data_IF_787196527203
#
_entry.id   IF_787196527203
#
_cell.length_a   1.000
_cell.length_b   1.000
_cell.length_c   1.000
_cell.angle_alpha   90.00
_cell.angle_beta   90.00
_cell.angle_gamma   90.00
#
_symmetry.space_group_name_H-M   'P 1'
#
loop_
_entity.id
_entity.type
_entity.pdbx_description
1 polymer ?
#
# COMPACT_ATOMS: atom_id res chain seq x y z
N UNK A 1 -9.36 -2.95 17.44
CA UNK A 1 -9.40 -1.90 16.57
C UNK A 1 -8.52 -1.08 17.07
N UNK A 2 -7.52 -0.08 16.44
CA UNK A 2 -7.83 0.17 14.81
C UNK A 2 -6.66 0.14 13.59
N UNK A 3 -6.98 0.27 12.54
CA UNK A 3 -5.71 1.21 11.22
C UNK A 3 -6.09 2.19 12.15
N UNK A 4 -4.30 2.55 11.68
CA UNK A 4 -4.23 4.01 12.07
C UNK A 4 -5.11 5.28 11.73
N UNK A 5 -5.47 6.79 12.73
CA UNK A 5 -6.63 6.77 12.84
C UNK A 5 -6.82 7.75 11.25
N UNK A 6 -7.59 8.02 11.00
CA UNK A 6 -8.48 8.82 9.78
C UNK A 6 -6.94 9.97 9.18
N UNK A 7 -6.52 10.48 10.09
CA UNK A 7 -5.49 11.99 10.22
C UNK A 7 -4.09 11.15 10.20
N UNK A 8 -3.86 10.16 10.17
CA UNK A 8 -2.71 9.74 9.92
C UNK A 8 -2.57 8.48 9.16
N UNK A 9 -3.88 8.31 8.39
CA UNK A 9 -4.01 7.09 7.57
C UNK A 9 -3.56 8.09 5.85
N UNK A 10 -2.36 7.42 5.22
CA UNK A 10 -1.71 7.74 4.24
C UNK A 10 -1.67 7.24 3.25
N UNK A 11 -1.50 7.46 2.08
CA UNK A 11 -0.78 6.72 0.98
C UNK A 11 0.73 7.66 0.38
N UNK A 12 1.75 7.05 0.30
CA UNK A 12 2.64 7.51 -0.16
C UNK A 12 3.25 6.78 -1.34
N UNK A 13 3.49 7.37 -2.57
CA UNK A 13 3.84 6.76 -3.91
C UNK A 13 5.47 7.29 -4.37
N UNK A 14 6.33 6.55 -4.78
CA UNK A 14 7.45 7.47 -4.73
C UNK A 14 8.35 6.53 -5.86
N UNK A 15 8.85 7.41 -6.94
CA UNK A 15 9.75 6.17 -8.27
C UNK A 15 10.94 6.45 -7.78
N UNK A 16 11.57 5.26 -8.07
CA UNK A 16 12.76 5.02 -7.43
C UNK A 16 13.66 4.78 -8.93
N UNK A 17 14.36 5.92 -8.99
CA UNK A 17 14.91 5.57 -10.11
C UNK A 17 16.19 5.17 -10.66
N UNK A 18 16.94 4.87 -9.73
CA UNK A 18 18.56 3.65 -9.71
C UNK A 18 17.75 2.59 -9.93
N UNK A 19 16.28 2.10 -9.63
CA UNK A 19 15.77 0.58 -9.53
C UNK A 19 14.46 0.59 -10.27
N UNK A 20 14.14 2.17 -11.69
CA UNK A 20 13.36 1.90 -12.20
C UNK A 20 11.52 1.24 -11.50
N UNK A 21 11.59 1.27 -10.69
CA UNK A 21 10.30 0.77 -9.32
C UNK A 21 9.72 2.18 -8.66
N UNK A 22 8.60 2.00 -8.55
CA UNK A 22 7.21 2.22 -7.73
C UNK A 22 7.11 1.73 -6.21
N UNK A 23 7.47 2.60 -5.49
CA UNK A 23 7.60 2.19 -3.88
C UNK A 23 5.94 2.96 -3.55
N UNK A 24 5.31 1.67 -3.20
CA UNK A 24 4.17 2.41 -2.94
C UNK A 24 4.01 1.90 -0.98
N UNK A 25 3.88 2.94 -0.18
CA UNK A 25 3.69 2.64 1.05
C UNK A 25 2.18 3.11 1.48
N UNK A 26 1.25 2.21 2.12
CA UNK A 26 0.12 2.76 2.45
C UNK A 26 -0.75 1.99 3.83
N UNK A 27 -0.77 3.30 4.94
CA UNK A 27 -1.71 2.65 6.20
C UNK A 27 -3.66 2.96 5.37
N UNK A 28 -3.69 3.28 4.35
CA UNK A 28 -4.88 3.49 4.33
C UNK A 28 -5.85 2.38 3.58
N UNK A 29 -6.64 1.75 4.54
CA UNK A 29 -7.45 0.29 4.51
C UNK A 29 -7.95 -0.26 3.23
N UNK A 30 -7.99 0.82 2.67
CA UNK A 30 -8.96 0.45 1.28
C UNK A 30 -8.09 0.45 0.42
N UNK A 31 -7.08 1.24 0.34
CA UNK A 31 -6.19 0.91 -0.38
C UNK A 31 -5.09 -0.68 -0.20
N UNK A 32 -4.56 -0.96 0.87
CA UNK A 32 -4.28 -2.32 1.52
C UNK A 32 -5.36 -3.33 0.94
N UNK A 33 -6.44 -3.52 0.98
CA UNK A 33 -7.40 -4.24 0.34
C UNK A 33 -7.01 -4.62 -1.07
N UNK A 34 -7.43 -3.32 -1.70
CA UNK A 34 -7.02 -3.31 -3.37
C UNK A 34 -6.17 -3.77 -3.77
N UNK A 35 -4.49 -3.20 -3.23
CA UNK A 35 -3.12 -3.67 -3.71
C UNK A 35 -2.84 -4.93 -3.60
N UNK A 36 -3.84 -5.79 -2.56
CA UNK A 36 -3.70 -7.11 -2.02
C UNK A 36 -4.30 -7.94 -3.11
N UNK A 37 -5.86 -7.62 -3.73
CA UNK A 37 -6.46 -8.06 -3.93
C UNK A 37 -6.13 -7.62 -5.85
N UNK A 38 -5.35 -7.10 -6.45
CA UNK A 38 -5.33 -6.86 -7.83
C UNK A 38 -3.88 -6.77 -8.25
N UNK A 39 -3.12 -6.66 -7.61
CA UNK A 39 -1.97 -6.43 -7.69
C UNK A 39 -0.98 -7.39 -7.23
N UNK A 40 -0.59 -8.45 -8.38
CA UNK A 40 0.89 -9.38 -7.96
C UNK A 40 2.32 -8.62 -7.81
N UNK A 41 2.45 -7.27 -7.19
CA UNK A 41 3.64 -6.71 -6.40
C UNK A 41 4.18 -7.35 -5.65
N UNK A 42 5.07 -7.65 -5.48
CA UNK A 42 5.74 -8.10 -4.81
C UNK A 42 6.25 -7.01 -3.12
N UNK A 43 5.15 -7.75 -2.05
CA UNK A 43 4.78 -7.09 -1.24
C UNK A 43 6.31 -7.16 -0.44
N UNK A 44 7.00 -5.82 -0.15
CA UNK A 44 8.22 -6.29 0.78
C UNK A 44 8.14 -6.45 2.02
N UNK A 45 6.50 -5.31 2.74
CA UNK A 45 6.60 -5.85 3.90
C UNK A 45 5.02 -5.30 4.43
N UNK A 46 4.17 -6.46 5.70
CA UNK A 46 2.69 -5.69 5.43
C UNK A 46 3.16 -6.17 7.14
N UNK A 47 2.32 -4.72 7.77
CA UNK A 47 2.02 -4.91 9.24
C UNK A 47 0.70 -5.35 9.63
N UNK A 48 0.86 -6.08 10.93
CA UNK A 48 -0.14 -6.45 11.08
C UNK A 48 -0.92 -6.11 12.74
N UNK A 49 -1.69 -5.93 12.52
CA UNK A 49 -2.48 -6.08 14.46
C UNK A 49 -2.25 -7.31 15.13
N UNK A 50 -2.78 -7.07 16.20
CA UNK A 50 -2.63 -8.55 17.29
C UNK A 50 -3.58 -9.46 16.92
N UNK A 51 -4.67 -9.08 15.79
CA UNK A 51 -5.45 -9.89 15.20
C UNK A 51 -5.47 -10.61 13.85
N UNK A 52 -3.97 -10.14 13.57
CA UNK A 52 -3.71 -10.81 12.31
C UNK A 52 -4.22 -9.86 11.06
N UNK A 53 -4.64 -9.05 11.23
CA UNK A 53 -5.02 -7.91 10.04
C UNK A 53 -4.14 -6.99 9.44
N UNK A 54 -4.06 -7.11 8.06
CA UNK A 54 -3.14 -5.62 7.57
C UNK A 54 -3.42 -4.93 7.68
N UNK A 55 -2.34 -3.90 8.60
CA UNK A 55 -2.61 -2.23 8.63
C UNK A 55 -1.63 -1.22 8.11
N UNK A 56 -0.93 -1.90 7.47
CA UNK A 56 0.12 -1.23 6.64
C UNK A 56 1.03 -2.27 5.45
N UNK A 57 1.02 -2.09 4.25
CA UNK A 57 1.63 -2.25 3.41
C UNK A 57 2.65 -1.95 2.50
N UNK A 58 3.78 -2.08 2.40
CA UNK A 58 4.87 -1.25 1.44
C UNK A 58 4.93 -2.72 0.26
N UNK A 59 4.76 -1.96 -0.80
CA UNK A 59 5.32 -2.85 -2.30
C UNK A 59 5.97 -1.73 -3.30
N UNK A 60 6.76 -2.79 -4.19
CA UNK A 60 6.99 -2.57 -5.23
C UNK A 60 6.84 -3.04 -6.45
N UNK A 61 6.79 -1.99 -7.62
CA UNK A 61 5.88 -2.14 -8.83
C UNK A 61 6.69 -1.92 -9.93
N UNK A 62 7.42 -2.57 -10.92
CA UNK A 62 7.20 -1.80 -12.47
C UNK A 62 5.92 -0.81 -13.28
N UNK A 63 5.00 -1.03 -12.82
CA UNK A 63 3.81 0.00 -13.05
C UNK A 63 2.82 0.44 -12.00
N UNK A 64 2.98 1.72 -11.93
CA UNK A 64 1.73 2.61 -11.08
C UNK A 64 0.92 2.20 -11.58
N UNK A 65 -0.08 1.27 -10.42
CA UNK A 65 -1.54 1.11 -10.42
C UNK A 65 -2.51 2.33 -10.47
N UNK A 66 -3.30 1.99 -12.06
CA UNK A 66 -4.91 2.95 -11.86
C UNK A 66 -5.04 3.17 -10.88
N UNK A 67 -5.08 4.62 -11.05
CA UNK A 67 -5.93 5.84 -10.12
C UNK A 67 -6.86 5.49 -9.53
N UNK A 68 -7.78 4.45 -9.74
CA UNK A 68 -9.05 4.28 -9.24
C UNK A 68 -9.04 3.25 -8.08
N UNK A 69 -7.41 2.85 -8.05
CA UNK A 69 -7.37 1.82 -6.79
C UNK A 69 -7.31 2.78 -5.47
N UNK A 70 -6.39 4.20 -5.85
CA UNK A 70 -6.58 5.00 -4.74
C UNK A 70 -7.62 6.32 -4.26
N UNK A 71 -7.95 6.52 -5.61
CA UNK A 71 -9.11 8.01 -5.64
C UNK A 71 -10.51 7.83 -5.94
N UNK A 72 -11.09 6.40 -5.84
CA UNK A 72 -12.14 5.55 -5.93
C UNK A 72 -13.17 5.37 -3.97
#
# INVERSE_FOLDING_TARGET
>A
MAYYDKEEQETVIVFEPATNLWNIDTTVPKHIKRLKKDYIASVFHDERDSEGKTIALRLKTEKLPFSYVFNK
#
